data_IF_216883295804
#
_entry.id   IF_216883295804
#
_cell.length_a   1.000
_cell.length_b   1.000
_cell.length_c   1.000
_cell.angle_alpha   90.00
_cell.angle_beta   90.00
_cell.angle_gamma   90.00
#
_symmetry.space_group_name_H-M   'P 1'
#
loop_
_entity.id
_entity.type
_entity.pdbx_description
1 polymer ?
#
# COMPACT_ATOMS: atom_id res chain seq x y z
N UNK A 1 15.84 -18.17 -17.40
CA UNK A 1 14.75 -18.84 -16.63
C UNK A 1 13.86 -18.28 -15.80
N UNK A 2 12.54 -18.52 -15.82
CA UNK A 2 11.81 -17.55 -15.42
C UNK A 2 11.08 -18.56 -13.63
N UNK A 3 11.55 -17.03 -13.32
CA UNK A 3 10.94 -17.05 -11.92
C UNK A 3 10.02 -17.16 -11.68
N UNK A 4 9.28 -18.21 -10.80
CA UNK A 4 7.82 -18.49 -10.51
C UNK A 4 7.32 -16.95 -9.75
N UNK A 5 6.51 -16.05 -10.59
CA UNK A 5 6.03 -14.93 -9.57
C UNK A 5 4.91 -15.60 -8.53
N UNK A 6 5.30 -15.23 -7.25
CA UNK A 6 4.16 -15.72 -5.89
C UNK A 6 3.65 -14.19 -6.10
N UNK A 7 2.32 -14.70 -6.15
CA UNK A 7 1.29 -13.64 -5.87
C UNK A 7 1.11 -13.81 -4.22
N UNK A 8 1.41 -12.91 -3.61
CA UNK A 8 1.20 -12.27 -2.32
C UNK A 8 -0.24 -11.61 -2.23
N UNK A 9 -1.42 -12.22 -1.68
CA UNK A 9 -2.56 -11.83 -1.40
C UNK A 9 -2.41 -10.99 -0.06
N UNK A 10 -2.40 -9.59 0.33
CA UNK A 10 -1.87 -8.92 1.16
C UNK A 10 -3.55 -9.33 1.86
N UNK A 11 -4.13 -9.56 2.40
CA UNK A 11 -5.45 -9.64 2.66
C UNK A 11 -5.50 -8.82 3.57
N UNK A 12 -6.46 -7.91 3.85
CA UNK A 12 -6.71 -6.79 4.87
C UNK A 12 -6.81 -6.89 5.86
N UNK A 13 -6.02 -6.15 7.06
CA UNK A 13 -6.23 -6.46 8.12
C UNK A 13 -7.50 -6.79 8.98
N UNK A 14 -8.84 -5.98 8.36
CA UNK A 14 -10.11 -6.74 8.35
C UNK A 14 -10.81 -8.49 8.11
N UNK A 15 -9.74 -8.81 7.01
CA UNK A 15 -9.67 -10.02 6.43
C UNK A 15 -8.94 -10.77 6.94
N UNK A 16 -7.74 -10.24 7.57
CA UNK A 16 -7.30 -11.45 8.34
C UNK A 16 -7.83 -11.18 9.71
N UNK A 17 -8.22 -10.35 10.36
CA UNK A 17 -9.09 -10.29 11.62
C UNK A 17 -10.27 -11.47 11.43
N UNK A 18 -11.35 -10.92 10.18
CA UNK A 18 -12.14 -12.12 10.00
C UNK A 18 -11.99 -13.47 9.77
N UNK A 19 -10.61 -13.80 9.23
CA UNK A 19 -9.89 -15.32 9.49
C UNK A 19 -9.32 -15.47 10.25
N UNK A 20 -9.27 -14.60 11.69
CA UNK A 20 -8.49 -15.31 12.74
C UNK A 20 -10.04 -15.68 13.55
N UNK A 21 -10.75 -14.66 13.39
CA UNK A 21 -11.72 -14.77 14.04
C UNK A 21 -13.00 -16.12 13.50
N UNK A 22 -12.93 -16.64 12.32
CA UNK A 22 -13.39 -17.93 12.16
C UNK A 22 -12.17 -18.99 12.23
N UNK A 23 -11.15 -18.82 12.77
CA UNK A 23 -10.12 -19.77 13.10
C UNK A 23 -10.57 -20.27 14.81
N UNK A 24 -10.73 -18.68 15.69
CA UNK A 24 -10.87 -18.88 16.66
C UNK A 24 -12.67 -19.75 17.32
N UNK A 25 -13.75 -19.34 16.26
CA UNK A 25 -15.10 -20.07 16.12
C UNK A 25 -14.67 -21.40 16.80
N UNK A 26 -14.25 -22.20 17.43
CA UNK A 26 -14.76 -23.23 17.58
C UNK A 26 -16.39 -24.00 17.24
N UNK A 27 -16.43 -24.60 16.05
CA UNK A 27 -17.70 -25.48 16.20
C UNK A 27 -18.79 -24.97 15.96
N UNK A 28 -19.08 -23.78 16.29
CA UNK A 28 -20.41 -23.23 16.64
C UNK A 28 -20.99 -23.05 15.33
N UNK A 29 -22.09 -22.61 14.98
CA UNK A 29 -23.06 -22.22 13.84
C UNK A 29 -22.94 -20.65 14.06
N UNK A 30 -22.69 -20.52 14.53
CA UNK A 30 -21.91 -18.80 13.68
C UNK A 30 -20.62 -18.47 13.30
N UNK A 31 -19.57 -19.78 13.31
CA UNK A 31 -18.80 -20.20 12.83
C UNK A 31 -18.77 -20.37 11.46
N UNK A 32 -19.78 -21.38 10.95
CA UNK A 32 -19.87 -22.04 9.83
C UNK A 32 -20.69 -21.11 9.21
N UNK A 33 -21.58 -20.46 9.96
CA UNK A 33 -22.50 -19.21 8.82
C UNK A 33 -21.72 -18.02 8.30
N UNK A 34 -20.49 -17.21 9.29
CA UNK A 34 -19.47 -16.51 8.99
C UNK A 34 -18.18 -16.85 7.94
N UNK A 35 -18.34 -18.64 8.04
CA UNK A 35 -17.15 -19.00 6.82
C UNK A 35 -17.88 -19.39 5.32
N UNK A 36 -19.33 -19.49 5.68
CA UNK A 36 -20.37 -19.78 4.15
C UNK A 36 -20.26 -17.96 3.46
N UNK A 37 -20.22 -16.84 4.38
CA UNK A 37 -20.62 -15.75 3.99
C UNK A 37 -19.17 -15.23 3.45
N UNK A 38 -18.14 -15.75 3.63
CA UNK A 38 -16.96 -15.38 3.12
C UNK A 38 -16.88 -15.97 2.07
N UNK A 39 -16.89 -17.21 2.15
CA UNK A 39 -16.51 -18.27 0.79
C UNK A 39 -17.61 -17.52 0.01
N UNK A 40 -18.90 -17.41 0.07
CA UNK A 40 -19.68 -16.78 -0.92
C UNK A 40 -19.46 -15.58 -1.80
N UNK A 41 -18.68 -14.32 -0.76
CA UNK A 41 -18.03 -13.65 -1.37
C UNK A 41 -17.11 -13.75 -2.06
N UNK A 42 -16.11 -14.44 -1.76
CA UNK A 42 -14.70 -14.96 -2.89
C UNK A 42 -15.30 -15.66 -3.80
N UNK A 43 -15.65 -16.56 -3.53
CA UNK A 43 -16.78 -17.22 -5.26
C UNK A 43 -17.29 -16.42 -5.69
N UNK A 44 -17.68 -15.38 -5.51
CA UNK A 44 -18.86 -14.14 -6.22
C UNK A 44 -17.80 -13.52 -6.89
N UNK A 45 -16.55 -13.04 -6.30
CA UNK A 45 -15.74 -12.24 -7.19
C UNK A 45 -14.73 -13.04 -7.89
N UNK A 46 -14.81 -14.36 -7.88
CA UNK A 46 -13.99 -15.24 -8.63
C UNK A 46 -14.58 -15.37 -9.70
N UNK A 47 -16.40 -15.86 -10.02
CA UNK A 47 -16.86 -15.53 -10.91
C UNK A 47 -17.28 -14.07 -11.96
N UNK A 48 -16.39 -13.31 -11.30
CA UNK A 48 -16.80 -11.83 -12.10
C UNK A 48 -15.50 -12.01 -13.36
N UNK A 49 -14.29 -12.39 -12.92
CA UNK A 49 -13.39 -12.69 -13.65
C UNK A 49 -12.49 -13.81 -14.37
N UNK A 50 -13.10 -13.97 -15.55
CA UNK A 50 -12.45 -15.52 -16.28
C UNK A 50 -11.21 -15.87 -16.05
N UNK A 51 -10.64 -15.37 -15.79
CA UNK A 51 -9.26 -15.45 -15.84
C UNK A 51 -9.14 -15.89 -14.14
N UNK A 52 -9.76 -15.38 -13.58
CA UNK A 52 -9.72 -16.06 -11.97
C UNK A 52 -10.15 -17.52 -11.48
N UNK A 53 -11.50 -17.46 -12.59
CA UNK A 53 -12.65 -18.35 -12.62
C UNK A 53 -11.60 -19.68 -13.25
N UNK A 54 -10.86 -19.84 -14.77
CA UNK A 54 -10.04 -20.61 -15.20
C UNK A 54 -8.87 -21.25 -13.88
N UNK A 55 -8.38 -20.11 -13.50
CA UNK A 55 -7.02 -20.65 -12.19
C UNK A 55 -7.71 -21.31 -11.21
N UNK A 56 -8.98 -20.98 -10.51
CA UNK A 56 -10.05 -21.32 -9.74
C UNK A 56 -9.76 -23.14 -9.89
N UNK A 57 -10.47 -23.07 -10.65
CA UNK A 57 -11.10 -24.80 -11.23
C UNK A 57 -9.99 -25.45 -11.72
N UNK A 58 -8.75 -24.86 -11.87
CA UNK A 58 -7.43 -25.50 -12.50
C UNK A 58 -6.52 -25.83 -11.01
N UNK A 59 -6.75 -24.92 -9.92
CA UNK A 59 -6.03 -25.42 -8.54
C UNK A 59 -7.45 -26.42 -7.79
N UNK A 60 -8.48 -26.51 -8.32
CA UNK A 60 -10.03 -27.58 -7.70
C UNK A 60 -9.44 -28.95 -8.46
N UNK A 61 -8.93 -28.76 -9.41
CA UNK A 61 -8.85 -30.13 -10.34
C UNK A 61 -7.51 -30.63 -9.76
N UNK A 62 -6.54 -30.03 -9.27
CA UNK A 62 -5.00 -30.59 -8.69
C UNK A 62 -5.48 -30.76 -7.12
N UNK A 63 -6.19 -30.24 -6.84
CA UNK A 63 -6.36 -30.48 -5.25
C UNK A 63 -7.39 -31.78 -5.06
N UNK A 64 -7.94 -32.17 -6.27
CA UNK A 64 -8.87 -33.34 -6.24
C UNK A 64 -8.18 -34.38 -6.55
N UNK A 65 -7.32 -33.97 -7.41
CA UNK A 65 -6.39 -35.39 -7.92
C UNK A 65 -5.34 -35.88 -7.19
N UNK A 66 -5.12 -34.93 -6.33
CA UNK A 66 -4.04 -35.22 -4.85
C UNK A 66 -4.82 -35.41 -3.68
N UNK A 67 -6.06 -35.44 -3.50
CA UNK A 67 -6.89 -36.00 -2.15
C UNK A 67 -7.02 -35.24 -0.95
N UNK A 68 -5.84 -33.82 -1.64
CA UNK A 68 -6.08 -32.56 -0.31
C UNK A 68 -5.76 -31.40 -0.76
N UNK A 69 -6.51 -31.06 0.37
CA UNK A 69 -6.92 -29.29 -0.10
C UNK A 69 -5.78 -28.73 1.06
N UNK A 70 -5.23 -29.35 1.65
CA UNK A 70 -3.65 -28.70 2.47
C UNK A 70 -2.32 -28.19 1.22
N UNK A 71 -2.04 -27.14 1.16
CA UNK A 71 -0.30 -27.06 0.20
C UNK A 71 0.98 -27.09 0.91
N UNK A 72 0.71 -28.93 1.62
CA UNK A 72 1.83 -29.57 1.81
C UNK A 72 3.12 -29.84 0.87
N UNK A 73 3.49 -28.62 0.32
CA UNK A 73 4.68 -28.67 -0.41
C UNK A 73 5.64 -26.98 -0.04
N UNK A 74 5.36 -26.66 1.48
CA UNK A 74 6.44 -26.12 1.91
C UNK A 74 7.10 -27.04 2.99
N UNK A 75 7.64 -28.03 2.58
CA UNK A 75 9.24 -28.73 3.17
C UNK A 75 9.67 -27.69 3.12
N UNK A 76 9.86 -26.94 4.41
CA UNK A 76 10.97 -25.29 4.21
C UNK A 76 12.58 -25.39 3.36
N UNK A 77 11.63 -24.40 2.05
CA UNK A 77 13.27 -23.95 2.21
C UNK A 77 12.97 -22.64 2.61
N UNK A 78 13.87 -22.53 3.96
CA UNK A 78 14.12 -21.24 4.65
C UNK A 78 14.42 -20.57 3.62
N UNK A 79 13.91 -19.22 3.27
CA UNK A 79 13.61 -17.97 2.62
C UNK A 79 15.33 -18.30 2.83
N UNK A 80 16.19 -18.19 1.55
CA UNK A 80 17.86 -17.37 1.97
C UNK A 80 17.93 -16.05 2.50
N UNK A 81 18.18 -16.18 3.75
CA UNK A 81 18.69 -15.49 5.28
C UNK A 81 19.86 -14.18 4.87
N UNK A 82 19.47 -13.90 3.54
CA UNK A 82 20.51 -13.08 2.65
C UNK A 82 19.60 -11.99 1.65
N UNK A 83 18.68 -12.00 2.13
CA UNK A 83 17.22 -10.41 1.38
C UNK A 83 18.18 -9.56 1.11
N UNK A 84 18.03 -8.71 0.28
CA UNK A 84 19.30 -8.10 0.01
C UNK A 84 17.90 -6.49 0.80
N UNK A 85 18.95 -5.56 1.17
CA UNK A 85 17.95 -4.22 1.60
C UNK A 85 16.79 -3.60 0.61
N UNK A 86 17.37 -4.11 -0.59
CA UNK A 86 16.34 -3.90 -1.48
C UNK A 86 15.27 -4.60 -1.88
N UNK A 87 15.04 -5.80 -1.60
CA UNK A 87 13.99 -6.81 -1.40
C UNK A 87 13.39 -6.75 -0.42
N UNK A 88 14.09 -6.41 1.06
CA UNK A 88 13.25 -5.82 1.73
C UNK A 88 12.54 -4.58 2.25
N UNK A 89 12.92 -3.75 1.36
CA UNK A 89 11.99 -2.53 1.04
C UNK A 89 10.64 -2.55 -0.08
N UNK A 90 11.32 -3.58 -1.28
CA UNK A 90 10.05 -4.30 -1.98
C UNK A 90 9.11 -4.72 -1.71
N UNK A 91 9.63 -5.34 -0.18
CA UNK A 91 8.09 -6.44 0.15
C UNK A 91 7.51 -5.14 1.06
N UNK A 92 7.38 -4.28 1.53
CA UNK A 92 6.39 -3.78 2.59
C UNK A 92 5.87 -2.05 1.94
N UNK A 93 6.33 -2.08 0.76
CA UNK A 93 5.90 -1.18 -0.15
C UNK A 93 4.46 -1.69 -0.97
N UNK A 94 3.05 -0.60 -0.52
CA UNK A 94 1.79 -1.72 -0.91
C UNK A 94 1.79 -0.49 -2.02
N UNK A 95 1.25 -1.29 -3.16
CA UNK A 95 0.27 -0.20 -4.71
C UNK A 95 -0.62 -0.81 -4.19
N UNK A 96 -1.56 0.52 -3.81
CA UNK A 96 -3.06 1.00 -3.70
C UNK A 96 -3.93 1.49 -4.12
N UNK A 97 -4.86 2.08 -3.89
CA UNK A 97 -5.92 2.93 -4.92
C UNK A 97 -7.28 2.39 -5.50
N UNK A 98 -7.53 3.77 -6.32
CA UNK A 98 -8.60 2.92 -6.96
C UNK A 98 -8.33 2.42 -7.91
N UNK A 99 -7.47 2.39 -8.76
CA UNK A 99 -7.04 1.63 -9.82
C UNK A 99 -5.43 1.30 -9.98
N UNK A 100 -5.19 0.31 -8.75
CA UNK A 100 -3.92 0.12 -8.83
C UNK A 100 -3.22 -0.69 -9.70
N UNK A 101 -4.21 -1.28 -10.42
CA UNK A 101 -4.27 -2.46 -11.30
C UNK A 101 -3.62 -1.93 -12.96
N UNK A 102 -4.23 -0.71 -12.96
CA UNK A 102 -3.50 0.38 -14.19
C UNK A 102 -2.01 1.15 -13.92
N UNK A 103 -0.84 1.13 -12.74
CA UNK A 103 -0.12 1.17 -12.53
C UNK A 103 1.29 0.73 -12.49
N UNK A 104 2.22 0.67 -12.61
CA UNK A 104 3.20 -0.06 -12.26
C UNK A 104 4.13 0.81 -11.49
N UNK A 105 4.91 -0.23 -10.40
CA UNK A 105 6.14 0.45 -9.49
C UNK A 105 7.42 -0.43 -9.72
N UNK A 106 8.32 -0.01 -9.02
CA UNK A 106 9.54 -0.42 -8.84
C UNK A 106 10.41 0.09 -8.64
N UNK A 107 12.15 -0.05 -8.48
CA UNK A 107 13.12 0.35 -8.03
C UNK A 107 14.01 0.52 -9.13
N UNK A 108 14.46 1.91 -9.33
CA UNK A 108 15.37 2.16 -10.63
C UNK A 108 16.47 2.63 -9.93
N UNK A 109 17.83 2.62 -10.12
CA UNK A 109 19.43 2.58 -10.18
C UNK A 109 19.88 3.22 -11.13
N UNK A 110 19.83 4.49 -10.72
CA UNK A 110 21.34 5.64 -11.43
C UNK A 110 22.71 5.24 -11.38
N UNK A 111 23.58 4.42 -12.56
CA UNK A 111 24.62 3.79 -12.53
C UNK A 111 25.25 5.57 -12.29
N UNK A 112 24.80 6.39 -11.26
CA UNK A 112 26.52 7.91 -11.38
C UNK A 112 26.76 7.11 -10.18
N UNK A 113 27.74 8.01 -9.91
CA UNK A 113 28.42 7.93 -8.49
C UNK A 113 28.21 9.55 -7.52
N UNK A 114 27.94 9.01 -5.95
CA UNK A 114 27.32 7.59 -5.46
C UNK A 114 25.99 7.36 -6.30
N UNK A 115 25.76 5.97 -5.99
CA UNK A 115 24.37 5.04 -6.63
C UNK A 115 23.47 5.47 -6.12
N UNK A 116 22.16 6.30 -6.30
CA UNK A 116 20.89 6.72 -6.40
C UNK A 116 19.82 6.10 -6.69
N UNK A 117 19.21 5.47 -5.55
CA UNK A 117 18.17 4.60 -5.38
C UNK A 117 16.82 4.93 -5.91
N UNK A 118 15.85 5.20 -6.88
CA UNK A 118 14.71 5.96 -6.51
C UNK A 118 13.62 4.34 -6.76
N UNK A 119 12.33 5.04 -6.07
CA UNK A 119 11.02 4.00 -6.51
C UNK A 119 10.29 5.01 -7.38
N UNK A 120 10.09 4.21 -8.29
CA UNK A 120 8.91 4.74 -9.14
C UNK A 120 7.28 4.24 -9.06
N UNK A 121 6.33 5.62 -9.22
CA UNK A 121 5.20 5.07 -9.73
C UNK A 121 4.71 5.74 -11.36
N UNK A 122 4.51 4.58 -12.06
CA UNK A 122 4.26 5.35 -13.62
C UNK A 122 2.53 3.97 -13.93
N UNK A 123 2.02 5.38 -14.78
CA UNK A 123 0.42 4.76 -15.37
C UNK A 123 1.37 3.67 -16.46
N UNK A 124 0.48 2.75 -17.23
CA UNK A 124 0.54 1.86 -17.97
C UNK A 124 -0.67 2.27 -18.97
N UNK A 125 -0.76 1.81 -20.02
CA UNK A 125 -1.41 2.17 -21.53
C UNK A 125 -2.65 2.28 -21.03
N UNK A 126 -3.21 1.36 -20.15
CA UNK A 126 -4.88 1.40 -19.70
C UNK A 126 -4.87 2.59 -18.41
N UNK A 127 -3.93 3.46 -18.01
CA UNK A 127 -4.18 4.36 -17.22
C UNK A 127 -4.86 5.72 -18.01
N UNK A 128 -4.94 6.86 -16.78
CA UNK A 128 -5.72 7.72 -16.95
C UNK A 128 -6.80 7.89 -16.47
N UNK A 129 -7.88 6.96 -15.99
CA UNK A 129 -8.64 6.67 -14.69
C UNK A 129 -8.19 6.40 -13.37
N UNK A 130 -8.65 6.92 -12.23
CA UNK A 130 -8.48 7.11 -11.00
C UNK A 130 -6.85 7.26 -10.80
N UNK A 131 -6.61 6.71 -9.35
CA UNK A 131 -5.15 6.84 -8.76
C UNK A 131 -4.53 5.21 -8.09
N UNK A 132 -3.07 5.16 -7.59
CA UNK A 132 -2.44 4.32 -6.86
C UNK A 132 -1.69 5.32 -6.44
N UNK A 133 -1.07 4.96 -5.30
CA UNK A 133 -0.51 4.66 -4.52
C UNK A 133 0.97 3.32 -3.99
N UNK A 134 1.73 4.34 -3.84
CA UNK A 134 3.60 3.28 -2.99
C UNK A 134 2.87 3.59 -2.11
N UNK A 135 2.60 2.94 -0.81
CA UNK A 135 2.22 3.19 0.47
C UNK A 135 3.15 2.63 1.51
N UNK A 136 4.05 3.18 2.41
CA UNK A 136 4.55 2.33 3.62
C UNK A 136 3.89 2.86 4.34
N UNK A 137 3.53 1.53 6.11
CA UNK A 137 2.87 2.11 7.24
C UNK A 137 4.09 1.72 8.14
N UNK A 138 4.46 2.43 9.03
CA UNK A 138 5.20 2.31 10.55
C UNK A 138 4.34 2.58 11.59
N UNK A 139 4.47 1.94 12.48
CA UNK A 139 4.05 2.18 14.13
C UNK A 139 3.61 3.73 14.31
N UNK A 140 2.74 4.00 14.80
CA UNK A 140 2.77 5.94 15.70
C UNK A 140 3.71 5.85 16.76
N UNK A 141 3.53 4.59 18.09
CA UNK A 141 3.96 4.74 19.09
C UNK A 141 5.30 5.71 19.28
N UNK A 142 6.74 5.24 18.58
CA UNK A 142 7.96 6.48 18.87
C UNK A 142 7.18 8.07 18.72
N UNK A 143 6.09 8.11 17.34
CA UNK A 143 5.75 9.69 17.22
C UNK A 143 4.60 10.44 18.27
N UNK A 144 3.88 9.35 19.18
CA UNK A 144 2.86 10.15 19.48
C UNK A 144 3.16 11.55 20.58
N UNK A 145 2.27 12.11 20.21
CA UNK A 145 2.58 13.85 20.84
C UNK A 145 3.28 14.59 20.49
N UNK A 146 4.18 14.12 19.06
CA UNK A 146 4.71 14.69 18.24
C UNK A 146 4.47 15.28 17.02
N UNK A 147 5.12 16.60 16.25
CA UNK A 147 4.95 16.90 15.36
C UNK A 147 5.79 16.05 14.19
N UNK A 148 5.78 15.67 13.26
CA UNK A 148 6.65 14.94 12.17
C UNK A 148 6.27 15.44 10.47
N UNK A 149 7.67 15.66 9.75
CA UNK A 149 7.25 15.98 8.54
C UNK A 149 8.10 14.24 8.06
N UNK A 150 7.07 14.35 6.28
CA UNK A 150 7.91 13.02 5.74
C UNK A 150 8.54 14.27 4.59
N UNK A 151 9.24 14.31 4.23
CA UNK A 151 10.41 14.44 3.28
C UNK A 151 10.87 13.64 2.12
N UNK A 152 10.61 14.44 0.56
CA UNK A 152 11.46 13.44 -0.42
C UNK A 152 11.88 14.23 -1.62
N UNK A 153 12.90 13.71 -2.59
CA UNK A 153 12.99 14.50 -3.49
C UNK A 153 12.14 13.55 -4.79
N UNK A 154 11.31 14.30 -5.48
CA UNK A 154 10.09 14.33 -6.56
C UNK A 154 11.12 14.68 -7.69
N UNK A 155 10.27 13.84 -8.47
CA UNK A 155 10.99 13.76 -10.30
C UNK A 155 9.24 13.45 -10.91
N UNK A 156 8.45 14.19 -11.53
CA UNK A 156 7.62 13.68 -12.36
C UNK A 156 8.05 14.26 -13.99
N UNK A 157 7.18 12.91 -14.75
CA UNK A 157 6.90 13.09 -16.57
C UNK A 157 5.53 13.11 -17.03
N UNK A 158 5.50 13.97 -17.21
CA UNK A 158 4.12 14.05 -18.31
C UNK A 158 2.77 13.67 -17.49
N UNK A 159 2.87 14.43 -16.05
CA UNK A 159 1.25 14.34 -15.15
C UNK A 159 0.59 14.42 -15.82
N UNK A 160 -0.57 13.87 -16.18
CA UNK A 160 -1.74 14.70 -16.89
C UNK A 160 -2.82 14.71 -15.53
N UNK A 161 -2.74 14.44 -14.61
CA UNK A 161 -3.97 14.26 -13.46
C UNK A 161 -3.07 15.13 -12.45
N UNK A 162 -2.56 14.23 -11.32
CA UNK A 162 -1.74 15.25 -10.46
C UNK A 162 -0.52 14.29 -9.44
N UNK A 163 -0.14 14.47 -9.10
CA UNK A 163 1.06 13.85 -8.05
C UNK A 163 1.30 14.28 -6.71
N UNK A 164 1.72 13.31 -6.11
CA UNK A 164 2.16 14.39 -4.41
C UNK A 164 2.47 13.19 -3.48
N UNK A 165 3.22 13.58 -2.33
CA UNK A 165 3.93 12.85 -1.35
C UNK A 165 2.06 12.88 -0.48
N UNK A 166 1.74 11.90 0.17
CA UNK A 166 1.02 11.95 1.06
C UNK A 166 1.53 11.17 2.51
N UNK A 167 0.85 12.12 3.53
CA UNK A 167 0.68 11.12 5.24
C UNK A 167 -0.67 11.14 5.45
N UNK A 168 -0.86 10.33 6.18
CA UNK A 168 -2.35 9.93 7.04
C UNK A 168 -1.97 9.27 8.51
N UNK A 169 -2.57 10.02 10.03
CA UNK A 169 -2.32 9.49 10.90
C UNK A 169 -3.75 8.54 11.19
N UNK A 170 -3.67 7.19 11.52
CA UNK A 170 -4.56 6.59 11.69
C UNK A 170 -4.73 5.52 12.92
N UNK A 171 -6.02 6.62 13.76
CA UNK A 171 -6.37 6.41 15.37
C UNK A 171 -7.09 5.04 15.20
N UNK A 172 -7.90 4.42 16.38
CA UNK A 172 -8.54 3.50 16.96
C UNK A 172 -9.88 3.46 16.98
N UNK A 173 -10.28 4.96 16.28
CA UNK A 173 -11.51 4.71 15.25
C UNK A 173 -11.57 4.35 13.41
N UNK A 174 -12.70 4.40 12.87
CA UNK A 174 -12.30 4.16 11.49
C UNK A 174 -12.06 5.35 10.18
N UNK A 175 -12.09 6.33 11.02
CA UNK A 175 -11.72 7.73 10.25
C UNK A 175 -9.94 7.84 10.35
N UNK A 176 -9.11 8.57 9.35
CA UNK A 176 -8.15 9.06 9.95
C UNK A 176 -7.98 10.35 10.87
N UNK A 177 -6.95 10.21 12.02
CA UNK A 177 -7.30 11.35 13.11
C UNK A 177 -6.23 12.73 12.02
N UNK A 178 -5.34 12.71 10.98
CA UNK A 178 -5.14 13.55 10.35
C UNK A 178 -4.50 12.63 9.34
N UNK A 179 -4.59 13.66 8.45
CA UNK A 179 -3.92 13.59 7.17
C UNK A 179 -3.56 14.90 5.65
N UNK A 180 -2.89 14.75 4.64
CA UNK A 180 -2.45 15.36 3.82
C UNK A 180 -1.98 14.90 2.77
N UNK A 181 -2.68 14.69 1.64
CA UNK A 181 -2.18 14.08 -0.28
C UNK A 181 -1.47 15.09 -1.22
N UNK A 182 -1.28 16.29 -0.37
CA UNK A 182 -0.88 17.71 -1.34
C UNK A 182 -1.75 17.94 -2.89
N UNK A 183 -3.08 17.55 -2.57
CA UNK A 183 -4.04 18.03 -3.57
C UNK A 183 -4.42 19.18 -3.94
N UNK A 184 -4.04 20.04 -2.68
CA UNK A 184 -3.98 21.59 -2.71
C UNK A 184 -2.63 22.25 -3.70
N UNK A 185 -1.68 21.52 -3.44
CA UNK A 185 -0.49 21.63 -4.07
C UNK A 185 0.15 20.73 -5.01
N UNK A 186 -0.62 20.52 -5.88
CA UNK A 186 -0.36 19.17 -6.74
C UNK A 186 0.84 18.99 -7.61
N UNK A 187 1.79 18.22 -8.04
CA UNK A 187 2.36 18.11 -8.73
C UNK A 187 1.95 17.92 -10.08
N UNK A 188 2.15 18.72 -11.59
CA UNK A 188 1.64 17.79 -12.73
C UNK A 188 2.93 18.94 -13.66
N UNK A 189 2.48 17.98 -14.81
CA UNK A 189 3.07 18.03 -15.98
C UNK A 189 4.46 17.29 -15.22
N UNK A 190 5.40 17.93 -16.07
CA UNK A 190 7.09 17.57 -16.28
C UNK A 190 7.52 18.68 -15.45
N UNK A 191 8.69 18.05 -13.94
CA UNK A 191 9.44 18.63 -13.17
C UNK A 191 10.67 17.83 -13.01
N UNK A 192 11.62 18.37 -13.06
CA UNK A 192 13.02 17.93 -12.65
C UNK A 192 13.18 17.27 -10.76
N UNK A 193 13.93 16.68 -10.33
CA UNK A 193 14.01 16.76 -9.19
C UNK A 193 14.01 18.00 -8.03
N UNK A 194 13.02 18.31 -7.27
CA UNK A 194 12.39 18.96 -6.04
C UNK A 194 11.97 18.40 -4.72
N UNK A 195 12.55 19.21 -3.74
CA UNK A 195 11.87 18.68 -2.22
C UNK A 195 10.78 18.64 -2.46
N UNK A 196 10.02 17.85 -1.82
CA UNK A 196 8.51 17.98 -1.39
C UNK A 196 8.17 17.71 0.28
N UNK A 197 7.43 18.10 1.42
CA UNK A 197 7.14 18.00 2.31
C UNK A 197 5.73 17.66 2.66
N UNK A 198 4.86 17.20 3.99
CA UNK A 198 4.27 16.68 4.29
C UNK A 198 4.71 16.66 5.67
N UNK A 199 3.55 17.69 6.63
CA UNK A 199 3.99 17.85 8.18
C UNK A 199 2.74 18.07 8.77
N UNK A 200 2.78 16.76 9.45
CA UNK A 200 1.28 16.52 10.35
C UNK A 200 1.61 16.30 11.89
N UNK A 201 0.81 16.57 12.26
CA UNK A 201 0.87 16.40 14.15
C UNK A 201 0.43 14.57 14.37
N UNK A 202 0.64 13.99 15.45
CA UNK A 202 0.52 12.69 15.58
C UNK A 202 0.14 12.99 16.89
N UNK A 203 -1.55 12.51 17.04
CA UNK A 203 -1.85 12.64 18.74
C UNK A 203 -1.58 11.19 19.00
N UNK A 204 -1.71 11.39 20.52
CA UNK A 204 -1.52 10.18 21.39
C UNK A 204 -2.23 9.20 21.26
N UNK A 205 -3.47 9.10 20.75
CA UNK A 205 -4.32 8.12 20.17
C UNK A 205 -3.91 7.36 19.19
N UNK A 206 -2.50 8.09 18.27
CA UNK A 206 -2.94 7.67 17.69
C UNK A 206 -1.80 5.88 17.25
N UNK A 207 -2.49 5.37 15.88
CA UNK A 207 -2.02 3.87 16.18
C UNK A 207 -0.91 3.52 15.21
N UNK A 208 -1.17 4.38 13.68
CA UNK A 208 0.08 3.63 13.24
C UNK A 208 0.04 4.54 11.80
N UNK A 209 1.20 5.43 11.02
CA UNK A 209 1.20 6.32 10.70
C UNK A 209 1.34 6.02 8.85
N UNK A 210 0.96 5.85 8.03
CA UNK A 210 0.74 6.03 6.46
C UNK A 210 1.22 6.83 6.21
N UNK A 211 2.24 6.61 5.07
CA UNK A 211 2.29 7.77 3.80
C UNK A 211 3.47 6.74 2.22
N UNK A 212 3.30 8.10 1.94
CA UNK A 212 4.17 7.78 0.80
C UNK A 212 3.72 8.99 -0.90
N UNK A 213 3.74 7.93 -1.99
CA UNK A 213 3.40 8.48 -3.35
C UNK A 213 2.48 8.38 -3.78
N UNK A 214 1.84 9.22 -4.53
CA UNK A 214 0.52 9.25 -5.23
C UNK A 214 0.33 9.56 -6.02
N UNK A 215 -0.11 9.13 -7.26
CA UNK A 215 -0.21 9.09 -8.85
C UNK A 215 -1.52 8.74 -9.60
N UNK A 216 -2.41 10.14 -9.59
CA UNK A 216 -3.38 10.19 -10.33
C UNK A 216 -3.38 10.36 -12.14
N UNK A 217 -3.90 9.88 -12.81
CA UNK A 217 -3.90 9.79 -14.43
C UNK A 217 -2.79 9.19 -14.80
N UNK A 218 -2.33 9.85 -16.32
CA UNK A 218 -1.26 9.29 -16.71
C UNK A 218 -0.28 10.09 -16.43
N UNK A 219 1.15 8.95 -16.59
CA UNK A 219 2.32 9.97 -16.03
C UNK A 219 3.38 9.20 -15.62
N UNK A 220 4.41 9.51 -15.24
CA UNK A 220 5.72 8.69 -14.12
C UNK A 220 5.84 9.48 -13.18
N UNK A 221 6.24 9.00 -12.05
CA UNK A 221 6.61 10.13 -10.79
C UNK A 221 7.76 8.87 -10.35
N UNK A 222 8.83 9.37 -9.60
CA UNK A 222 9.73 8.99 -8.97
C UNK A 222 10.17 9.57 -7.71
N UNK A 223 10.68 8.67 -6.10
CA UNK A 223 10.73 9.51 -5.08
C UNK A 223 12.19 8.84 -4.88
N UNK A 224 13.22 9.91 -4.41
CA UNK A 224 14.29 9.82 -3.97
C UNK A 224 14.40 10.34 -2.74
N UNK A 225 15.54 9.98 -1.58
CA UNK A 225 15.93 10.27 -0.19
C UNK A 225 14.91 10.59 0.85
N UNK A 226 14.10 9.80 0.71
CA UNK A 226 12.22 9.64 1.93
C UNK A 226 13.05 9.66 2.76
N UNK A 227 12.17 10.99 4.14
CA UNK A 227 12.71 11.07 5.00
C UNK A 227 11.58 11.10 6.11
N UNK A 228 11.25 10.36 7.33
CA UNK A 228 10.36 10.72 8.24
C UNK A 228 10.98 11.21 9.61
N UNK A 229 11.21 12.65 10.19
CA UNK A 229 11.85 13.35 11.03
C UNK A 229 10.86 13.61 12.17
N UNK A 230 10.95 13.81 13.30
CA UNK A 230 10.11 14.94 14.50
C UNK A 230 10.69 16.34 14.00
N UNK A 231 10.01 17.00 13.89
CA UNK A 231 10.21 18.61 13.85
C UNK A 231 9.55 19.42 14.86
N UNK A 232 10.08 21.00 15.69
CA UNK A 232 9.79 21.43 16.43
C UNK A 232 8.22 22.44 15.75
N UNK A 233 7.33 22.89 16.96
CA UNK A 233 6.41 23.33 16.64
C UNK A 233 6.14 24.86 15.54
N UNK A 234 6.82 25.08 15.71
CA UNK A 234 7.26 26.35 14.73
C UNK A 234 7.14 25.95 13.23
N UNK A 235 7.30 24.97 12.83
CA UNK A 235 7.30 24.29 11.48
C UNK A 235 5.32 23.92 11.21
N UNK A 236 4.93 25.12 10.37
CA UNK A 236 3.39 24.75 10.06
C UNK A 236 2.81 23.22 9.72
N UNK A 237 1.81 22.85 10.49
CA UNK A 237 1.53 21.44 9.39
C UNK A 237 0.89 21.99 8.79
N UNK A 238 0.69 21.18 7.55
CA UNK A 238 0.33 21.13 6.08
C UNK A 238 -1.12 20.23 5.96
N UNK A 239 -1.55 19.33 6.88
CA UNK A 239 -2.95 19.58 6.74
C UNK A 239 -3.80 20.68 6.73
N UNK A 240 -4.81 20.76 5.95
CA UNK A 240 -6.22 21.51 6.31
C UNK A 240 -7.40 21.24 7.45
N UNK A 241 -7.44 21.28 8.64
CA UNK A 241 -8.17 20.49 9.61
C UNK A 241 -9.53 21.35 8.96
N UNK A 242 -10.34 20.49 8.44
CA UNK A 242 -12.08 21.22 8.01
C UNK A 242 -12.50 21.63 9.57
N UNK A 243 -12.87 22.56 9.85
CA UNK A 243 -13.99 22.66 11.13
C UNK A 243 -14.72 21.98 10.84
N UNK A 244 -15.35 21.24 11.26
CA UNK A 244 -16.62 20.76 12.04
C UNK A 244 -17.11 21.51 12.42
N UNK A 245 -17.97 22.43 11.57
CA UNK A 245 -19.43 23.38 12.24
C UNK A 245 -20.28 22.21 13.17
N UNK A 246 -20.33 22.96 14.37
CA UNK A 246 -20.91 22.52 15.26
C UNK A 246 -22.05 22.72 15.29
N UNK A 247 -23.10 22.02 14.54
CA UNK A 247 -24.63 22.44 14.31
C UNK A 247 -25.31 21.70 15.72
#
# INVERSE_FOLDING_TARGET
MNAPTRIYLSLSPRIRKALDLCVALDGSPAASYAANILSTALMHEIGKSPALQERWTKLERDALQRGSWDFSSLDGIAAPVTSTPLELLERKLFLVGSHPQHYLHGVTVESTQPLKKSVFLRSNEQGGEGFATLMLKIDAEPYAGKRIQFSALVKAEEIEGWSGLWMRIDGPQVDSLDHDNMQDRPIQGTVDWQRYQVVLDVPEESLDIAFGLLLQGRGQVWLQDASIIEVEEEIAVTSHKEQKVSN
#
